data_IF_371949615809
#
_entry.id   IF_371949615809
#
_cell.length_a   1.000
_cell.length_b   1.000
_cell.length_c   1.000
_cell.angle_alpha   90.00
_cell.angle_beta   90.00
_cell.angle_gamma   90.00
#
_symmetry.space_group_name_H-M   'P 1'
#
loop_
_entity.id
_entity.type
_entity.pdbx_description
1 polymer ?
#
# COMPACT_ATOMS: atom_id res chain seq x y z
N UNK A 1 21.83 -21.79 1.75
CA UNK A 1 20.44 -21.62 3.31
C UNK A 1 20.59 -22.97 3.54
N UNK A 2 20.27 -24.38 3.54
CA UNK A 2 19.99 -25.53 3.65
C UNK A 2 21.57 -26.24 4.11
N UNK A 3 22.76 -25.53 3.48
CA UNK A 3 24.15 -25.85 3.61
C UNK A 3 24.22 -25.20 5.38
N UNK A 4 23.89 -24.00 5.31
CA UNK A 4 24.22 -23.18 6.60
C UNK A 4 23.12 -23.71 8.14
N UNK A 5 22.10 -24.13 7.80
CA UNK A 5 21.21 -25.23 8.80
C UNK A 5 22.02 -26.44 9.22
N UNK A 6 22.79 -27.45 8.10
CA UNK A 6 23.37 -28.39 8.78
C UNK A 6 24.64 -28.11 9.45
N UNK A 7 24.91 -26.85 9.46
CA UNK A 7 26.17 -26.53 9.98
C UNK A 7 26.62 -26.60 11.97
N UNK A 8 25.61 -27.10 12.15
CA UNK A 8 25.84 -27.52 13.71
C UNK A 8 26.55 -29.20 13.80
N UNK A 9 26.24 -29.54 12.84
CA UNK A 9 26.07 -31.41 12.46
C UNK A 9 28.02 -31.52 12.30
N UNK A 10 29.00 -30.47 11.89
CA UNK A 10 29.99 -30.69 11.51
C UNK A 10 31.09 -29.80 12.40
N UNK A 11 30.72 -29.18 12.39
CA UNK A 11 31.11 -27.76 13.62
C UNK A 11 30.48 -27.64 14.90
N UNK A 12 30.95 -27.76 15.83
CA UNK A 12 30.44 -27.70 17.21
C UNK A 12 29.88 -26.62 17.73
N UNK A 13 29.44 -25.79 17.26
CA UNK A 13 29.05 -24.34 17.64
C UNK A 13 28.50 -24.21 19.58
N UNK A 14 29.47 -23.51 19.78
CA UNK A 14 29.01 -23.38 21.30
C UNK A 14 27.96 -21.90 21.49
N UNK A 15 26.66 -22.19 22.71
CA UNK A 15 25.83 -21.37 22.64
C UNK A 15 26.26 -19.92 23.06
N UNK A 16 27.76 -19.37 23.40
CA UNK A 16 27.99 -18.68 23.60
C UNK A 16 28.76 -17.55 22.55
N UNK A 17 28.63 -18.27 21.87
CA UNK A 17 28.86 -17.68 20.46
C UNK A 17 28.04 -16.55 19.31
N UNK A 18 28.74 -15.45 19.24
CA UNK A 18 28.47 -14.63 18.24
C UNK A 18 27.59 -15.41 16.96
N UNK A 19 28.16 -16.72 16.16
CA UNK A 19 28.05 -17.43 15.45
C UNK A 19 26.68 -18.31 15.92
N UNK A 20 26.61 -18.91 17.35
CA UNK A 20 25.05 -18.94 17.37
C UNK A 20 23.90 -18.91 17.22
N UNK A 21 23.72 -17.10 17.56
CA UNK A 21 22.47 -16.40 17.11
C UNK A 21 22.64 -16.03 16.07
N UNK A 22 23.52 -15.65 14.78
CA UNK A 22 23.05 -15.93 13.52
C UNK A 22 22.58 -17.21 13.28
N UNK A 23 23.04 -18.42 13.40
CA UNK A 23 23.11 -19.30 13.01
C UNK A 23 21.28 -19.79 13.57
N UNK A 24 20.95 -19.75 14.64
CA UNK A 24 19.73 -19.68 15.27
C UNK A 24 18.41 -18.98 14.49
N UNK A 25 18.90 -17.78 13.59
CA UNK A 25 18.26 -16.80 13.00
C UNK A 25 18.13 -17.65 11.62
N UNK A 26 19.38 -18.09 10.98
CA UNK A 26 19.13 -18.87 9.42
C UNK A 26 17.99 -20.05 9.82
N UNK A 27 18.37 -20.85 10.97
CA UNK A 27 17.73 -21.93 10.91
C UNK A 27 16.42 -21.77 11.33
N UNK A 28 15.58 -21.00 11.70
CA UNK A 28 14.50 -20.72 11.68
C UNK A 28 13.28 -21.36 11.23
N UNK A 29 12.78 -22.09 11.52
CA UNK A 29 12.04 -22.90 10.81
C UNK A 29 10.88 -22.09 9.84
N UNK A 30 10.93 -20.29 10.17
CA UNK A 30 10.04 -20.02 9.80
C UNK A 30 10.70 -18.63 8.42
N UNK A 31 12.27 -18.38 8.89
CA UNK A 31 12.84 -17.61 7.80
C UNK A 31 13.32 -19.05 6.66
N UNK A 32 13.67 -20.49 6.46
CA UNK A 32 13.75 -21.29 5.94
C UNK A 32 12.70 -21.11 4.85
N UNK A 33 11.13 -21.29 5.70
CA UNK A 33 9.80 -21.43 4.36
C UNK A 33 9.92 -20.21 4.03
N UNK A 34 10.42 -18.93 4.32
CA UNK A 34 10.02 -17.94 3.53
C UNK A 34 11.25 -17.76 2.33
N UNK A 35 12.27 -18.33 2.76
CA UNK A 35 13.26 -17.92 2.00
C UNK A 35 12.99 -19.58 0.65
N UNK A 36 12.47 -20.42 1.14
CA UNK A 36 12.34 -21.69 0.44
C UNK A 36 10.78 -21.31 -0.86
N UNK A 37 9.65 -20.78 -0.30
CA UNK A 37 8.85 -19.70 -0.96
C UNK A 37 9.26 -18.96 -1.69
N UNK A 38 10.07 -18.02 -1.13
CA UNK A 38 10.78 -16.91 -2.20
C UNK A 38 11.37 -17.83 -3.59
N UNK A 39 12.14 -18.78 -3.48
CA UNK A 39 13.05 -19.20 -4.37
C UNK A 39 12.35 -19.90 -5.09
N UNK A 40 11.14 -20.77 -4.89
CA UNK A 40 10.28 -21.52 -5.60
C UNK A 40 8.98 -20.38 -6.30
N UNK A 41 8.69 -19.22 -6.05
CA UNK A 41 7.92 -18.29 -6.78
C UNK A 41 9.20 -17.92 -7.63
N UNK A 42 10.32 -17.52 -7.65
CA UNK A 42 11.48 -17.30 -8.29
C UNK A 42 11.76 -18.17 -9.77
N UNK A 43 11.88 -19.70 -9.12
CA UNK A 43 11.65 -20.57 -10.01
C UNK A 43 10.73 -20.54 -10.95
N UNK A 44 9.53 -20.54 -10.70
CA UNK A 44 8.00 -21.23 -11.10
C UNK A 44 8.10 -19.66 -12.17
N UNK A 45 8.88 -18.06 -11.75
CA UNK A 45 8.41 -16.91 -12.50
C UNK A 45 9.43 -17.48 -13.63
N UNK A 46 10.88 -17.68 -13.54
CA UNK A 46 11.38 -18.02 -14.24
C UNK A 46 11.24 -18.84 -15.46
N UNK A 47 10.82 -20.33 -14.84
CA UNK A 47 10.23 -20.95 -15.72
C UNK A 47 8.71 -20.40 -16.81
N UNK A 48 7.94 -19.74 -16.43
CA UNK A 48 7.59 -18.81 -17.00
C UNK A 48 7.67 -18.16 -18.00
N UNK A 49 8.79 -17.63 -17.94
CA UNK A 49 9.48 -16.63 -18.77
C UNK A 49 9.83 -17.52 -19.81
N UNK A 50 10.64 -18.30 -19.33
CA UNK A 50 11.20 -19.14 -20.61
C UNK A 50 10.44 -19.93 -21.83
N UNK A 51 9.09 -20.52 -20.91
CA UNK A 51 7.94 -21.00 -22.06
C UNK A 51 7.35 -19.52 -22.07
N UNK A 52 7.34 -18.40 -22.15
CA UNK A 52 6.73 -16.97 -23.39
C UNK A 52 7.86 -16.70 -23.99
N UNK A 53 7.48 -16.74 -25.22
CA UNK A 53 8.27 -16.69 -26.43
C UNK A 53 8.69 -15.35 -26.68
N UNK A 54 9.93 -15.24 -27.19
CA UNK A 54 10.59 -13.67 -26.93
C UNK A 54 9.58 -12.41 -28.06
N UNK A 55 8.53 -13.07 -28.59
CA UNK A 55 7.22 -11.95 -29.09
C UNK A 55 6.18 -12.00 -28.08
N UNK A 56 6.23 -12.16 -26.58
CA UNK A 56 4.54 -11.82 -26.01
C UNK A 56 4.19 -10.31 -25.85
N UNK A 57 3.25 -10.34 -25.97
CA UNK A 57 2.88 -9.33 -25.60
C UNK A 57 2.82 -8.51 -24.25
N UNK A 58 3.65 -7.45 -23.47
CA UNK A 58 3.55 -7.15 -22.35
C UNK A 58 2.73 -7.13 -21.83
N UNK A 59 1.48 -6.78 -22.56
CA UNK A 59 0.04 -6.84 -21.51
C UNK A 59 -0.26 -8.19 -21.03
N UNK A 60 -0.16 -9.50 -21.93
CA UNK A 60 -0.51 -10.48 -21.49
C UNK A 60 0.51 -11.05 -20.83
N UNK A 61 1.82 -10.99 -20.55
CA UNK A 61 2.92 -11.17 -19.55
C UNK A 61 2.17 -10.40 -17.68
N UNK A 62 2.21 -9.20 -18.47
CA UNK A 62 1.07 -8.51 -16.77
C UNK A 62 0.77 -9.84 -16.37
N UNK A 63 -0.68 -9.47 -17.29
CA UNK A 63 -1.76 -10.23 -16.68
C UNK A 63 -1.61 -11.68 -16.24
N UNK A 64 -0.85 -12.48 -16.95
CA UNK A 64 -0.01 -13.84 -16.41
C UNK A 64 0.59 -13.78 -15.03
N UNK A 65 1.83 -13.29 -15.02
CA UNK A 65 2.41 -12.41 -13.20
C UNK A 65 1.21 -12.09 -12.63
N UNK A 66 0.53 -11.77 -12.48
CA UNK A 66 -0.60 -11.18 -11.64
C UNK A 66 -1.63 -12.30 -11.05
N UNK A 67 -2.00 -13.58 -12.42
CA UNK A 67 -3.01 -14.31 -11.89
C UNK A 67 -2.21 -15.35 -10.97
N UNK A 68 -0.66 -15.38 -10.91
CA UNK A 68 0.17 -16.08 -10.68
C UNK A 68 0.27 -15.68 -9.11
N UNK A 69 0.76 -14.42 -8.84
CA UNK A 69 0.54 -13.88 -7.25
C UNK A 69 -0.80 -13.99 -6.71
N UNK A 70 -1.88 -13.96 -7.49
CA UNK A 70 -3.32 -14.09 -7.01
C UNK A 70 -3.35 -15.58 -6.38
N UNK A 71 -2.73 -16.49 -7.06
CA UNK A 71 -3.21 -17.74 -7.14
C UNK A 71 -2.34 -18.31 -6.09
N UNK A 72 -1.36 -17.69 -6.15
CA UNK A 72 -0.28 -18.16 -4.78
C UNK A 72 -0.77 -17.71 -3.67
N UNK A 73 -1.06 -16.25 -3.38
CA UNK A 73 -1.61 -15.36 -2.35
C UNK A 73 -2.91 -16.30 -1.43
N UNK A 74 -3.83 -16.57 -2.74
CA UNK A 74 -5.06 -17.69 -1.97
C UNK A 74 -4.74 -19.04 -1.97
N UNK A 75 -3.88 -19.61 -2.41
CA UNK A 75 -2.99 -20.89 -1.56
C UNK A 75 -2.87 -20.92 -0.15
N UNK A 76 -1.99 -19.77 0.15
CA UNK A 76 -1.50 -19.06 1.47
C UNK A 76 -2.44 -18.56 2.20
N UNK A 77 -3.48 -18.67 1.98
CA UNK A 77 -4.80 -17.68 2.25
C UNK A 77 -5.48 -19.08 3.26
N UNK A 78 -5.47 -20.20 2.05
CA UNK A 78 -6.20 -21.82 2.43
C UNK A 78 -5.35 -22.44 3.85
N UNK A 79 -3.95 -21.94 3.93
CA UNK A 79 -3.07 -22.02 5.08
C UNK A 79 -3.43 -22.83 6.11
N UNK A 80 -3.95 -23.71 7.16
CA UNK A 80 -4.53 -23.81 8.23
C UNK A 80 -4.12 -22.55 9.54
N UNK A 81 -2.94 -22.15 9.47
CA UNK A 81 -2.55 -21.34 9.96
C UNK A 81 -3.10 -19.64 9.92
N UNK A 82 -3.29 -19.56 8.59
CA UNK A 82 -4.14 -18.11 8.15
C UNK A 82 -5.27 -17.85 8.43
N UNK A 83 -5.67 -18.90 8.63
CA UNK A 83 -7.48 -18.74 9.88
C UNK A 83 -7.30 -19.00 10.98
N UNK A 84 -8.32 -18.45 11.72
CA UNK A 84 -8.73 -18.38 13.05
C UNK A 84 -9.36 -20.06 13.27
N UNK A 85 -8.81 -20.78 14.54
CA UNK A 85 -9.53 -22.15 14.56
C UNK A 85 -10.82 -22.30 14.40
N UNK A 86 -11.29 -23.23 13.94
CA UNK A 86 -12.49 -23.98 13.59
C UNK A 86 -13.16 -23.13 12.47
N UNK A 87 -12.35 -22.18 11.82
CA UNK A 87 -13.01 -21.41 10.46
C UNK A 87 -12.50 -22.44 9.17
N UNK A 88 -13.23 -22.29 8.31
CA UNK A 88 -12.95 -23.31 7.15
C UNK A 88 -13.16 -21.98 6.27
N UNK A 89 -11.99 -21.60 5.49
CA UNK A 89 -12.52 -20.83 4.52
C UNK A 89 -12.79 -21.25 3.16
N UNK A 90 -13.76 -21.13 2.39
CA UNK A 90 -14.06 -21.26 0.51
C UNK A 90 -13.16 -21.31 0.12
N UNK A 91 -12.85 -21.95 -1.31
CA UNK A 91 -11.37 -21.45 -1.91
C UNK A 91 -11.84 -20.16 -2.96
N UNK A 92 -13.47 -19.77 -3.00
CA UNK A 92 -14.10 -19.06 -3.76
C UNK A 92 -13.68 -17.92 -3.00
N UNK A 93 -13.67 -17.74 -1.51
CA UNK A 93 -13.67 -16.40 -0.53
C UNK A 93 -11.79 -15.95 -0.75
N UNK A 94 -10.82 -17.04 -0.38
CA UNK A 94 -9.72 -16.82 -0.34
C UNK A 94 -9.00 -16.44 -1.93
N UNK A 95 -9.43 -16.97 -2.97
CA UNK A 95 -9.27 -16.27 -4.54
C UNK A 95 -9.63 -14.71 -4.48
N UNK A 96 -11.01 -14.91 -4.10
CA UNK A 96 -11.78 -13.45 -4.10
C UNK A 96 -10.62 -12.29 -3.09
N UNK A 97 -10.23 -12.95 -1.82
CA UNK A 97 -9.92 -11.95 -1.13
C UNK A 97 -8.14 -11.40 -1.32
N UNK A 98 -7.36 -12.62 -1.65
CA UNK A 98 -6.43 -12.56 -2.45
C UNK A 98 -6.50 -11.48 -3.68
N UNK A 99 -7.13 -11.80 -4.62
CA UNK A 99 -7.43 -11.06 -5.98
C UNK A 99 -7.68 -9.38 -5.39
N UNK A 100 -8.37 -9.32 -4.54
CA UNK A 100 -9.14 -7.59 -3.84
C UNK A 100 -7.35 -7.26 -3.31
N UNK A 101 -6.86 -8.21 -2.65
CA UNK A 101 -5.56 -7.98 -1.68
C UNK A 101 -4.92 -6.88 -3.41
N UNK A 102 -4.67 -8.05 -4.00
CA UNK A 102 -3.42 -7.65 -5.20
C UNK A 102 -3.86 -6.82 -5.98
N UNK A 103 -5.36 -6.76 -6.49
CA UNK A 103 -5.34 -5.61 -7.03
C UNK A 103 -6.15 -4.15 -6.19
N UNK A 104 -5.82 -4.10 -5.44
CA UNK A 104 -6.17 -3.59 -4.21
C UNK A 104 -7.40 -2.96 -4.27
N UNK A 105 -8.30 -3.79 -3.90
CA UNK A 105 -9.78 -3.37 -4.84
C UNK A 105 -10.49 -2.78 -3.23
N UNK A 106 -9.80 -3.87 -1.90
CA UNK A 106 -10.21 -3.39 -0.59
C UNK A 106 -11.61 -4.34 -0.17
N UNK A 107 -12.34 -4.73 -1.23
CA UNK A 107 -13.80 -5.97 -0.83
C UNK A 107 -13.14 -6.71 -0.37
N UNK A 108 -14.11 -7.58 0.82
CA UNK A 108 -13.90 -8.96 1.39
C UNK A 108 -15.56 -9.67 1.93
N UNK A 109 -15.37 -10.88 0.67
CA UNK A 109 -16.34 -11.24 1.43
C UNK A 109 -16.55 -11.92 3.00
N UNK A 110 -15.49 -11.80 3.84
CA UNK A 110 -15.66 -12.23 5.30
C UNK A 110 -14.93 -11.02 6.02
N UNK A 111 -15.00 -11.10 7.30
CA UNK A 111 -14.73 -9.79 7.87
C UNK A 111 -12.80 -10.29 8.46
N UNK A 112 -12.12 -9.17 7.91
CA UNK A 112 -10.51 -10.11 8.08
C UNK A 112 -9.89 -10.36 9.27
N UNK A 113 -10.88 -9.90 10.46
CA UNK A 113 -10.10 -9.60 11.91
C UNK A 113 -10.88 -10.94 12.61
N UNK A 114 -12.32 -11.44 12.17
CA UNK A 114 -12.37 -12.39 12.52
C UNK A 114 -11.69 -13.97 12.06
N UNK A 115 -11.84 -13.95 11.03
CA UNK A 115 -11.51 -15.20 9.99
C UNK A 115 -9.92 -15.07 9.98
N UNK A 116 -8.75 -14.45 9.70
CA UNK A 116 -7.70 -14.63 9.63
C UNK A 116 -6.92 -14.21 10.93
N UNK A 117 -5.62 -15.08 11.34
CA UNK A 117 -4.78 -14.91 12.22
C UNK A 117 -3.91 -13.75 11.51
N UNK A 118 -2.90 -14.15 12.62
CA UNK A 118 -2.26 -12.69 12.83
C UNK A 118 -0.89 -12.90 11.31
N UNK A 119 -0.47 -14.61 11.29
CA UNK A 119 -0.36 -15.01 9.79
C UNK A 119 -0.48 -15.00 8.35
N UNK A 120 -2.11 -14.80 8.60
CA UNK A 120 -2.95 -14.85 7.27
C UNK A 120 -3.28 -13.14 7.27
N UNK A 121 -3.07 -12.35 7.73
CA UNK A 121 -3.43 -11.26 8.01
C UNK A 121 -1.70 -10.40 7.54
N UNK A 122 -0.28 -10.93 8.08
CA UNK A 122 0.84 -10.43 7.23
C UNK A 122 0.88 -11.17 5.93
N UNK A 123 0.01 -12.01 4.79
CA UNK A 123 0.08 -12.30 4.15
C UNK A 123 -0.98 -11.34 3.41
N UNK A 124 -1.93 -11.39 3.85
CA UNK A 124 -2.78 -9.88 3.18
C UNK A 124 -2.25 -8.89 3.09
N UNK A 125 -1.23 -8.17 3.99
CA UNK A 125 -0.48 -6.92 3.90
C UNK A 125 0.47 -7.17 3.01
N UNK A 126 1.12 -8.09 2.30
CA UNK A 126 2.34 -8.44 1.62
C UNK A 126 1.44 -8.82 0.15
N UNK A 127 0.55 -9.25 -0.08
CA UNK A 127 -0.01 -8.82 -0.96
C UNK A 127 -0.72 -7.62 -1.34
N UNK A 128 -0.97 -6.85 -0.28
CA UNK A 128 -1.64 -5.73 -0.90
C UNK A 128 -0.34 -4.55 -1.23
N UNK A 129 1.04 -4.91 -0.60
CA UNK A 129 2.13 -4.22 -0.68
C UNK A 129 2.62 -4.80 -2.11
N UNK A 130 2.61 -5.67 -2.48
CA UNK A 130 2.74 -6.25 -4.16
C UNK A 130 1.97 -5.46 -4.90
N UNK A 131 0.66 -5.57 -4.63
CA UNK A 131 -0.20 -4.93 -5.38
C UNK A 131 0.03 -3.00 -6.06
N UNK A 132 -0.29 -2.64 -4.15
CA UNK A 132 0.00 -1.28 -4.25
C UNK A 132 1.51 -0.42 -4.70
N UNK A 133 2.38 -1.34 -4.69
CA UNK A 133 3.68 -0.82 -5.56
C UNK A 133 3.60 -0.60 -7.03
N UNK A 134 2.31 -1.45 -7.80
CA UNK A 134 1.93 -1.31 -8.87
C UNK A 134 2.27 -2.46 -9.81
N UNK A 135 1.47 -2.47 -10.74
CA UNK A 135 2.15 -3.50 -12.21
C UNK A 135 3.19 -3.37 -12.59
N UNK A 136 3.59 -1.76 -12.37
CA UNK A 136 4.92 -1.11 -13.41
C UNK A 136 6.14 -1.24 -12.85
N UNK A 137 5.86 -1.18 -11.38
CA UNK A 137 7.29 -1.46 -10.77
C UNK A 137 7.18 -2.64 -10.56
N UNK A 138 7.08 -3.70 -10.36
CA UNK A 138 7.28 -5.42 -9.95
C UNK A 138 7.44 -5.74 -11.30
N UNK A 139 6.49 -5.27 -12.19
CA UNK A 139 6.76 -6.03 -13.84
C UNK A 139 7.90 -5.44 -14.11
N UNK A 140 8.42 -4.29 -14.10
CA UNK A 140 9.65 -3.90 -14.84
C UNK A 140 11.15 -4.32 -13.73
N UNK A 141 10.99 -4.08 -12.55
CA UNK A 141 12.13 -4.90 -11.41
C UNK A 141 12.17 -6.57 -12.13
N UNK A 142 11.20 -7.24 -12.16
CA UNK A 142 11.05 -8.85 -12.78
C UNK A 142 11.63 -8.69 -14.24
N UNK A 143 11.45 -7.78 -15.17
CA UNK A 143 11.56 -7.99 -16.92
C UNK A 143 13.31 -7.64 -16.63
N UNK A 144 13.71 -6.23 -15.28
CA UNK A 144 14.87 -5.90 -15.33
C UNK A 144 16.08 -7.39 -14.97
N UNK A 145 15.21 -8.24 -13.77
CA UNK A 145 16.12 -8.54 -13.24
C UNK A 145 16.22 -10.02 -13.53
N UNK A 146 15.27 -11.04 -14.32
CA UNK A 146 15.24 -12.14 -15.13
C UNK A 146 14.95 -12.03 -16.88
N UNK A 147 15.21 -10.66 -17.38
CA UNK A 147 15.34 -10.85 -19.06
C UNK A 147 17.12 -10.85 -19.18
N UNK A 148 18.22 -11.12 -18.49
CA UNK A 148 19.39 -11.11 -18.66
C UNK A 148 19.97 -10.06 -19.78
N UNK A 149 19.21 -9.39 -20.65
CA UNK A 149 20.21 -8.88 -22.17
C UNK A 149 18.44 -8.30 -22.67
N UNK A 150 17.88 -7.23 -22.02
CA UNK A 150 16.88 -6.23 -22.65
C UNK A 150 17.02 -6.25 -24.39
N UNK A 151 16.16 -6.91 -25.10
CA UNK A 151 16.38 -6.47 -26.30
C UNK A 151 15.54 -4.83 -26.32
N UNK A 152 15.64 -4.45 -27.17
CA UNK A 152 15.68 -2.84 -27.40
C UNK A 152 13.90 -2.98 -27.61
N UNK A 153 13.26 -3.52 -28.05
CA UNK A 153 11.73 -3.94 -28.05
C UNK A 153 11.00 -4.21 -26.56
N UNK A 154 12.02 -4.23 -25.78
CA UNK A 154 11.34 -4.58 -24.60
C UNK A 154 11.75 -3.44 -23.31
N UNK A 155 12.78 -2.92 -24.08
CA UNK A 155 13.62 -1.46 -23.28
C UNK A 155 12.26 -0.56 -23.37
N UNK A 156 11.65 -0.59 -24.96
CA UNK A 156 10.99 0.73 -25.15
C UNK A 156 9.15 0.64 -24.66
N UNK A 157 8.88 -0.68 -24.71
CA UNK A 157 7.75 -1.24 -23.78
C UNK A 157 7.99 -0.75 -22.24
N UNK A 158 8.68 -1.15 -21.53
CA UNK A 158 9.01 -0.66 -20.07
C UNK A 158 9.23 1.04 -19.87
N UNK A 159 9.99 1.69 -20.58
CA UNK A 159 9.73 2.83 -21.02
C UNK A 159 8.29 3.88 -20.75
N UNK A 160 7.63 3.28 -22.14
CA UNK A 160 6.02 3.67 -21.95
C UNK A 160 5.40 3.24 -20.73
N UNK A 161 5.21 2.01 -20.05
CA UNK A 161 4.99 1.80 -19.05
C UNK A 161 5.62 2.89 -17.66
N UNK A 162 6.62 3.50 -17.84
CA UNK A 162 7.31 3.74 -16.57
C UNK A 162 7.37 5.39 -16.69
N UNK A 163 6.88 5.43 -17.77
CA UNK A 163 6.84 7.34 -18.09
C UNK A 163 8.21 7.71 -18.22
N UNK A 164 9.43 6.92 -18.18
CA UNK A 164 10.65 7.53 -18.10
C UNK A 164 11.11 7.77 -19.33
N UNK A 165 12.14 9.34 -19.25
CA UNK A 165 12.68 9.58 -20.50
C UNK A 165 14.14 8.53 -20.69
N UNK A 166 14.79 8.38 -19.98
CA UNK A 166 15.98 7.32 -20.24
C UNK A 166 16.18 5.90 -19.67
N UNK A 167 17.14 5.37 -20.21
CA UNK A 167 16.84 3.52 -19.44
C UNK A 167 17.83 3.41 -18.51
N UNK A 168 18.91 3.97 -18.25
CA UNK A 168 19.95 4.44 -16.97
C UNK A 168 19.06 4.76 -15.85
N UNK A 169 18.06 5.56 -15.73
CA UNK A 169 17.34 6.28 -15.07
C UNK A 169 16.16 4.74 -14.24
N UNK A 170 16.12 4.31 -15.20
CA UNK A 170 14.60 3.07 -14.64
C UNK A 170 14.85 2.50 -13.22
N UNK A 171 16.23 1.56 -13.34
CA UNK A 171 16.43 0.86 -11.92
C UNK A 171 16.28 2.05 -10.75
N UNK A 172 17.09 3.16 -10.54
CA UNK A 172 17.11 4.31 -10.08
C UNK A 172 15.77 4.67 -9.68
N UNK A 173 14.84 4.81 -10.53
CA UNK A 173 13.70 5.47 -9.94
C UNK A 173 12.86 4.49 -9.39
N UNK A 174 12.73 2.98 -9.92
CA UNK A 174 12.17 1.95 -9.10
C UNK A 174 12.64 1.61 -7.72
N UNK A 175 13.80 1.76 -7.81
CA UNK A 175 14.57 1.75 -5.82
C UNK A 175 13.89 2.87 -5.55
N UNK A 176 14.27 4.17 -6.40
CA UNK A 176 13.53 4.98 -5.68
C UNK A 176 11.89 5.17 -4.69
N UNK A 177 11.13 4.92 -5.90
CA UNK A 177 9.97 4.99 -5.41
C UNK A 177 9.41 3.26 -4.58
N UNK A 178 10.15 2.33 -4.66
CA UNK A 178 10.32 1.57 -2.74
C UNK A 178 10.32 1.97 -1.74
N UNK A 179 12.31 3.00 -2.13
CA UNK A 179 12.48 3.50 -0.72
C UNK A 179 10.97 4.59 -0.34
N UNK A 180 10.65 5.23 -1.71
CA UNK A 180 9.83 5.99 -1.11
C UNK A 180 8.72 5.85 -0.12
N UNK A 181 7.91 4.90 -0.64
CA UNK A 181 7.05 4.27 -0.20
C UNK A 181 7.21 3.83 1.21
N UNK A 182 8.21 2.98 1.14
CA UNK A 182 8.57 2.40 2.54
C UNK A 182 8.86 3.34 3.66
N UNK A 183 9.15 4.50 3.13
CA UNK A 183 9.34 5.75 4.20
C UNK A 183 8.09 5.92 4.57
N UNK A 184 7.24 6.74 3.44
CA UNK A 184 6.32 7.48 3.65
C UNK A 184 5.22 5.86 4.63
N UNK A 185 5.16 4.90 4.61
CA UNK A 185 4.23 3.82 4.95
C UNK A 185 4.88 3.84 6.68
N UNK A 186 6.18 3.69 6.88
CA UNK A 186 6.98 4.02 8.39
C UNK A 186 6.74 5.10 9.21
N UNK A 187 6.74 6.09 8.11
CA UNK A 187 6.28 7.57 9.14
C UNK A 187 4.95 7.35 9.66
N UNK A 188 3.64 6.98 8.52
CA UNK A 188 2.17 6.81 9.18
C UNK A 188 2.24 5.62 9.61
N UNK A 189 2.81 4.68 9.73
CA UNK A 189 2.72 3.67 11.13
C UNK A 189 3.17 4.32 12.40
N UNK A 190 4.42 5.06 12.42
CA UNK A 190 4.64 5.73 13.79
C UNK A 190 3.70 6.88 14.47
N UNK A 191 3.19 7.29 13.23
CA UNK A 191 2.26 8.38 13.77
C UNK A 191 0.71 7.85 14.17
N UNK A 192 0.41 6.15 13.65
CA UNK A 192 -0.56 5.74 13.55
C UNK A 192 -0.76 5.50 15.02
N UNK A 193 0.43 4.32 14.91
CA UNK A 193 0.68 3.82 16.77
C UNK A 193 0.49 4.94 17.62
N UNK A 194 1.33 6.40 17.31
CA UNK A 194 1.05 7.38 18.36
C UNK A 194 0.03 7.75 18.69
N UNK A 195 -0.92 7.41 17.83
CA UNK A 195 -2.31 8.29 18.17
C UNK A 195 -3.14 6.78 18.68
N UNK A 196 -2.76 5.59 18.79
CA UNK A 196 -3.32 4.70 19.63
C UNK A 196 -2.77 4.26 20.79
N UNK A 197 -1.72 4.27 20.79
CA UNK A 197 -0.91 4.27 22.29
C UNK A 197 -1.49 4.14 23.21
N UNK A 198 -1.87 3.37 24.03
CA UNK A 198 -2.39 3.31 25.88
C UNK A 198 -3.70 3.90 25.57
N UNK A 199 -4.33 3.43 24.36
CA UNK A 199 -5.89 3.76 24.15
C UNK A 199 -6.91 2.50 23.79
N UNK A 200 -5.76 1.82 23.20
CA UNK A 200 -6.85 0.98 22.98
C UNK A 200 -5.87 -0.45 23.98
N UNK A 201 -7.34 -1.39 24.20
CA UNK A 201 -6.77 -2.43 24.99
C UNK A 201 -5.43 -3.70 24.56
N UNK A 202 -4.63 -3.46 23.91
CA UNK A 202 -3.82 -4.10 22.70
C UNK A 202 -2.63 -3.86 23.43
N UNK A 203 -2.04 -5.19 23.30
CA UNK A 203 -0.51 -5.47 23.37
C UNK A 203 0.33 -4.34 22.52
N UNK A 204 2.07 -4.01 23.29
CA UNK A 204 2.60 -3.41 22.23
C UNK A 204 2.94 -4.03 20.94
N UNK A 205 3.07 -5.15 20.88
CA UNK A 205 2.82 -6.04 19.79
C UNK A 205 2.02 -5.86 18.40
N UNK A 206 0.81 -5.89 19.11
CA UNK A 206 -0.57 -5.66 18.53
C UNK A 206 -0.76 -4.36 17.91
N UNK A 207 -0.31 -3.49 18.86
CA UNK A 207 -0.53 -1.74 18.06
C UNK A 207 0.60 -1.45 17.31
N UNK A 208 2.06 -1.95 17.17
CA UNK A 208 3.06 -1.85 16.15
C UNK A 208 2.05 -2.61 15.00
N UNK A 209 1.81 -3.69 15.07
CA UNK A 209 1.05 -4.56 14.01
C UNK A 209 -0.11 -3.70 13.26
N UNK A 210 -1.05 -3.59 13.93
CA UNK A 210 -2.05 -2.91 13.75
C UNK A 210 -1.08 -1.52 12.78
N UNK A 211 -0.49 -0.68 13.25
CA UNK A 211 -0.25 0.52 12.86
C UNK A 211 0.40 0.25 11.50
N UNK A 212 1.01 -0.63 10.98
CA UNK A 212 1.87 -1.29 9.70
C UNK A 212 1.00 -1.55 9.15
N UNK A 213 -0.18 -2.25 9.23
CA UNK A 213 -1.25 -2.69 8.80
C UNK A 213 -2.19 -2.10 7.95
N UNK A 214 -2.64 -1.08 8.98
CA UNK A 214 -3.22 0.31 8.06
C UNK A 214 -2.48 1.23 7.52
N UNK A 215 -1.27 1.48 7.79
CA UNK A 215 -0.29 2.62 7.15
C UNK A 215 -0.14 1.84 5.24
N UNK A 216 0.21 0.51 5.66
CA UNK A 216 0.33 -0.28 4.22
C UNK A 216 -0.93 -0.13 3.50
N UNK A 217 -2.43 -0.41 4.29
CA UNK A 217 -3.48 -0.42 3.86
C UNK A 217 -3.69 0.80 3.00
N UNK A 218 -3.46 1.87 4.17
CA UNK A 218 -4.13 3.06 3.61
C UNK A 218 -2.93 4.20 2.51
N UNK A 219 -1.85 3.72 2.92
CA UNK A 219 -0.64 4.66 1.71
C UNK A 219 -1.04 3.12 0.32
N UNK A 220 -1.37 2.47 0.42
CA UNK A 220 -1.73 1.64 -1.22
C UNK A 220 -3.23 1.68 -1.80
N UNK A 221 -4.12 2.52 -0.92
CA UNK A 221 -5.44 2.31 -0.95
C UNK A 221 -6.18 0.82 -1.08
N UNK A 222 -6.12 0.29 -0.44
CA UNK A 222 -6.25 -0.92 -0.49
C UNK A 222 -7.53 -1.68 0.71
N UNK A 223 -7.88 -0.55 1.81
CA UNK A 223 -9.12 -0.33 2.41
C UNK A 223 -9.27 -1.49 2.90
N UNK A 224 -8.68 -2.37 3.72
CA UNK A 224 -8.34 -3.66 3.81
C UNK A 224 -8.14 -3.10 5.81
N UNK A 225 -9.00 -3.65 6.60
CA UNK A 225 -8.64 -3.33 8.08
C UNK A 225 -8.35 -4.68 9.03
N UNK A 226 -7.83 -4.32 10.04
CA UNK A 226 -8.11 -5.57 10.82
C UNK A 226 -8.93 -5.82 12.42
N UNK A 227 -9.70 -4.66 11.96
CA UNK A 227 -11.23 -4.35 12.74
C UNK A 227 -11.94 -4.74 12.07
N UNK A 228 -13.04 -5.14 13.08
CA UNK A 228 -14.26 -5.23 12.76
C UNK A 228 -15.11 -4.61 12.87
N UNK A 229 -15.71 -4.83 11.51
CA UNK A 229 -16.57 -3.66 11.12
C UNK A 229 -15.96 -2.24 10.38
N UNK A 230 -14.44 -2.80 9.57
CA UNK A 230 -14.06 -1.55 9.04
C UNK A 230 -13.33 -0.92 10.06
N UNK A 231 -13.09 0.88 9.71
CA UNK A 231 -13.26 1.64 10.69
C UNK A 231 -14.17 2.16 11.15
N UNK A 232 -15.40 1.36 10.63
CA UNK A 232 -16.46 1.77 11.86
C UNK A 232 -16.59 1.55 12.78
N UNK A 233 -15.25 0.64 13.39
CA UNK A 233 -15.41 -0.26 14.86
C UNK A 233 -15.68 0.95 15.79
N UNK A 234 -16.82 1.34 16.61
CA UNK A 234 -17.19 2.47 18.22
C UNK A 234 -15.47 2.60 18.78
N UNK A 235 -14.63 1.93 18.67
CA UNK A 235 -13.46 1.99 19.76
C UNK A 235 -12.77 2.97 19.65
N UNK A 236 -12.68 3.01 17.63
CA UNK A 236 -11.95 4.31 17.13
C UNK A 236 -12.84 5.24 16.96
N UNK A 237 -14.08 5.04 16.09
CA UNK A 237 -14.52 6.24 16.12
C UNK A 237 -15.18 7.06 16.49
N UNK A 238 -15.02 7.08 17.99
CA UNK A 238 -15.80 8.40 18.80
C UNK A 238 -14.64 8.66 19.28
N UNK A 239 -13.15 8.32 19.75
CA UNK A 239 -11.96 8.71 20.45
C UNK A 239 -10.84 9.01 19.51
N UNK A 240 -10.61 8.50 18.46
CA UNK A 240 -9.32 8.67 17.58
C UNK A 240 -9.50 9.46 16.48
N UNK A 241 -9.99 11.12 16.37
CA UNK A 241 -9.99 11.85 15.50
C UNK A 241 -8.33 11.83 14.75
N UNK A 242 -7.51 11.65 15.67
CA UNK A 242 -6.05 11.44 14.70
C UNK A 242 -5.80 10.60 14.09
N UNK A 243 -6.28 9.53 14.45
CA UNK A 243 -5.86 8.25 13.57
C UNK A 243 -7.01 8.58 12.12
N UNK A 244 -8.21 8.91 12.01
CA UNK A 244 -8.71 9.25 10.35
C UNK A 244 -8.33 9.95 10.05
N UNK A 245 -7.12 11.13 10.48
CA UNK A 245 -6.71 11.98 9.52
C UNK A 245 -4.92 11.70 9.09
N UNK A 246 -5.23 10.95 10.31
CA UNK A 246 -4.02 10.19 9.36
C UNK A 246 -3.80 9.27 8.32
N UNK A 247 -4.58 8.40 8.40
CA UNK A 247 -5.55 7.24 7.36
C UNK A 247 -5.68 8.41 6.28
N UNK A 248 -6.22 9.61 6.13
CA UNK A 248 -7.33 10.28 5.06
C UNK A 248 -5.92 11.07 4.53
N UNK A 249 -4.92 11.05 5.19
CA UNK A 249 -3.54 11.66 4.52
C UNK A 249 -2.09 10.64 3.97
N UNK A 250 -2.10 9.87 4.20
CA UNK A 250 -2.10 8.23 4.00
C UNK A 250 -2.84 7.64 2.41
N UNK A 251 -4.16 8.15 2.54
CA UNK A 251 -4.79 7.50 1.17
C UNK A 251 -4.49 8.99 -0.03
N UNK A 252 -4.41 10.13 0.63
CA UNK A 252 -4.55 11.16 -0.15
C UNK A 252 -2.80 11.13 -1.10
N UNK A 253 -1.85 10.58 -0.10
CA UNK A 253 -0.45 10.75 -0.48
C UNK A 253 0.13 9.77 -1.67
N UNK A 254 -0.68 8.52 -1.48
CA UNK A 254 -0.87 7.59 -2.21
C UNK A 254 -1.58 7.22 -3.61
N UNK A 255 -3.10 8.11 -3.64
CA UNK A 255 -3.79 7.91 -4.63
C UNK A 255 -3.40 9.71 -5.57
N UNK A 256 -2.34 10.35 -4.65
CA UNK A 256 -1.54 11.18 -6.05
C UNK A 256 -0.65 10.91 -7.41
N UNK A 257 -0.14 9.43 -6.97
CA UNK A 257 0.77 9.41 -7.89
C UNK A 257 1.91 9.66 -7.95
N UNK A 258 3.07 8.42 -7.88
CA UNK A 258 4.71 8.78 -7.72
C UNK A 258 5.02 9.87 -8.86
N UNK A 259 4.68 10.00 -10.15
CA UNK A 259 5.39 11.43 -10.43
C UNK A 259 5.21 12.41 -9.97
N UNK A 260 3.96 12.67 -9.63
CA UNK A 260 3.47 13.74 -8.96
C UNK A 260 4.02 13.96 -7.65
N UNK A 261 4.79 12.65 -6.51
CA UNK A 261 5.04 13.13 -5.31
C UNK A 261 6.48 13.48 -5.78
N UNK A 262 6.69 12.67 -6.47
CA UNK A 262 8.70 12.96 -7.02
C UNK A 262 8.41 13.99 -7.18
N UNK A 263 7.73 15.03 -8.06
CA UNK A 263 8.01 16.00 -8.66
C UNK A 263 7.38 17.47 -7.12
N UNK A 264 6.49 16.96 -6.69
CA UNK A 264 6.35 17.55 -5.21
C UNK A 264 7.39 17.79 -4.60
N UNK A 265 8.67 16.61 -4.42
CA UNK A 265 9.20 16.78 -3.77
C UNK A 265 10.61 17.24 -3.63
N UNK A 266 10.71 17.53 -5.27
CA UNK A 266 11.65 18.43 -5.64
C UNK A 266 11.10 20.04 -5.66
N UNK A 267 9.75 20.62 -5.65
CA UNK A 267 9.27 21.93 -5.97
C UNK A 267 9.31 21.96 -4.29
N UNK A 268 9.37 21.02 -3.48
CA UNK A 268 9.26 21.27 -2.07
C UNK A 268 10.75 21.86 -1.42
N UNK A 269 11.51 20.51 -2.01
CA UNK A 269 13.08 20.67 -1.87
C UNK A 269 13.63 22.29 -2.12
N UNK A 270 13.22 22.76 -3.30
CA UNK A 270 13.26 24.44 -3.88
C UNK A 270 12.78 25.59 -3.00
N UNK A 271 11.44 25.61 -2.47
CA UNK A 271 11.14 26.11 -1.52
C UNK A 271 11.65 26.19 -0.11
N UNK A 272 11.84 25.14 0.32
CA UNK A 272 12.10 25.02 1.56
C UNK A 272 13.82 25.63 1.54
N UNK A 273 14.48 25.05 0.34
CA UNK A 273 16.18 25.87 0.52
C UNK A 273 16.02 27.11 0.18
N UNK A 274 14.73 27.28 -0.39
CA UNK A 274 15.05 28.91 -0.74
C UNK A 274 14.65 29.88 0.33
N UNK A 275 13.68 29.40 1.14
CA UNK A 275 13.31 29.68 3.07
C UNK A 275 14.96 29.86 3.71
N UNK A 276 15.28 28.72 3.41
CA UNK A 276 16.20 28.60 4.47
C UNK A 276 17.93 29.73 3.83
N UNK A 277 17.69 30.03 2.47
CA UNK A 277 18.54 30.20 1.80
C UNK A 277 18.36 32.39 2.59
N UNK A 278 16.95 31.86 2.76
CA UNK A 278 16.40 33.67 3.06
C UNK A 278 17.04 33.96 4.55
N UNK A 279 16.60 32.96 5.38
CA UNK A 279 16.79 32.60 6.85
C UNK A 279 18.41 33.41 6.83
N UNK A 280 19.00 32.53 6.33
CA UNK A 280 20.54 32.19 6.42
C UNK A 280 21.37 33.17 5.63
N UNK A 281 20.71 33.63 5.13
CA UNK A 281 21.37 34.77 4.28
C UNK A 281 22.63 34.40 3.21
N UNK A 282 22.25 33.43 2.87
CA UNK A 282 23.01 32.23 2.16
C UNK A 282 23.13 32.86 0.52
N UNK A 283 24.00 33.22 -0.24
CA UNK A 283 23.83 33.77 -1.89
C UNK A 283 24.14 32.71 -2.52
N UNK A 284 23.28 31.44 -2.06
CA UNK A 284 23.52 30.42 -3.16
C UNK A 284 22.90 30.61 -4.77
N UNK A 285 23.44 30.55 -5.28
CA UNK A 285 23.11 30.62 -6.81
C UNK A 285 22.36 29.10 -7.19
N UNK A 286 21.35 28.60 -6.82
CA UNK A 286 20.21 27.40 -7.21
C UNK A 286 19.98 27.50 -8.96
N UNK A 287 19.92 26.68 -9.41
CA UNK A 287 19.46 26.52 -10.93
C UNK A 287 17.99 27.03 -11.27
N UNK A 288 18.04 28.07 -12.17
CA UNK A 288 16.67 28.34 -12.39
C UNK A 288 16.19 27.26 -12.84
N UNK A 289 15.12 26.25 -12.59
CA UNK A 289 14.20 25.91 -13.28
C UNK A 289 13.06 26.41 -13.52
N UNK A 290 12.99 26.51 -14.97
CA UNK A 290 11.40 27.17 -15.50
C UNK A 290 10.47 26.61 -15.44
N UNK A 291 10.22 24.77 -15.41
CA UNK A 291 9.04 24.22 -14.97
C UNK A 291 9.44 23.40 -13.50
N UNK A 292 9.48 24.21 -12.70
CA UNK A 292 9.47 23.53 -11.57
C UNK A 292 8.37 22.43 -11.51
N UNK A 293 7.07 22.84 -11.47
CA UNK A 293 5.62 21.91 -11.68
C UNK A 293 5.15 21.60 -12.71
N UNK A 294 5.35 20.31 -13.21
CA UNK A 294 4.66 20.05 -14.23
C UNK A 294 2.87 20.48 -14.39
N UNK A 295 2.85 20.36 -15.54
CA UNK A 295 1.38 20.86 -16.01
C UNK A 295 0.45 19.56 -15.62
N UNK A 296 0.35 18.58 -15.26
CA UNK A 296 -0.44 17.22 -14.31
C UNK A 296 -0.28 17.55 -13.37
N UNK A 297 0.92 17.94 -12.91
CA UNK A 297 0.81 18.16 -11.32
C UNK A 297 0.14 18.89 -10.98
N UNK A 298 0.39 20.06 -11.28
CA UNK A 298 -0.49 20.86 -10.77
C UNK A 298 -2.11 20.52 -11.50
N UNK A 299 -3.06 20.25 -12.29
CA UNK A 299 -4.04 19.61 -12.19
C UNK A 299 -4.21 18.76 -11.63
N UNK A 300 -3.69 17.61 -11.26
CA UNK A 300 -3.81 16.58 -10.51
C UNK A 300 -4.07 17.48 -8.98
N UNK A 301 -3.00 17.76 -7.76
CA UNK A 301 -3.03 18.42 -6.92
C UNK A 301 -4.21 19.58 -6.81
N UNK A 302 -4.36 20.22 -7.57
CA UNK A 302 -5.75 21.40 -7.64
C UNK A 302 -6.85 20.83 -7.63
N UNK A 303 -7.25 19.88 -8.72
CA UNK A 303 -8.43 18.83 -8.71
C UNK A 303 -8.40 17.83 -7.45
N UNK A 304 -7.54 17.32 -6.93
CA UNK A 304 -8.03 16.83 -5.56
C UNK A 304 -7.86 17.40 -4.27
N UNK A 305 -7.39 18.34 -4.85
CA UNK A 305 -7.80 19.69 -3.34
C UNK A 305 -9.23 20.01 -3.48
N UNK A 306 -9.63 20.19 -4.63
CA UNK A 306 -11.01 20.90 -4.58
C UNK A 306 -12.21 19.44 -4.62
N UNK A 307 -11.93 18.44 -4.61
CA UNK A 307 -12.38 17.51 -4.66
C UNK A 307 -12.62 17.11 -3.08
N UNK A 308 -11.17 17.03 -2.59
CA UNK A 308 -11.69 16.74 -0.95
C UNK A 308 -12.53 18.13 -0.38
N UNK A 309 -12.18 19.36 -0.42
CA UNK A 309 -13.24 20.96 0.03
C UNK A 309 -14.25 20.40 -0.46
N UNK A 310 -14.65 20.13 -1.58
CA UNK A 310 -16.26 20.14 -1.81
C UNK A 310 -17.07 18.92 -1.56
N UNK A 311 -16.21 17.72 -1.68
CA UNK A 311 -16.71 16.71 -0.89
C UNK A 311 -16.96 16.63 0.54
N UNK A 312 -16.34 16.86 1.64
CA UNK A 312 -16.51 17.43 2.52
C UNK A 312 -17.81 18.08 3.23
N UNK A 313 -17.59 19.41 2.00
CA UNK A 313 -18.91 20.55 1.85
C UNK A 313 -20.33 20.11 2.28
N UNK A 314 -20.69 18.92 0.72
CA UNK A 314 -21.73 18.57 0.86
C UNK A 314 -21.91 17.76 1.56
N UNK A 315 -20.91 16.53 2.23
CA UNK A 315 -21.17 15.38 2.88
C UNK A 315 -21.56 15.63 4.58
N UNK A 316 -20.79 16.76 4.70
CA UNK A 316 -21.11 17.64 5.96
C UNK A 316 -22.36 17.98 6.20
N UNK A 317 -23.29 18.64 4.73
CA UNK A 317 -24.75 19.57 4.91
C UNK A 317 -25.62 18.65 4.69
N UNK A 318 -24.87 17.58 3.92
CA UNK A 318 -26.06 16.45 3.91
C UNK A 318 -26.31 15.21 5.33
N UNK A 319 -25.42 15.10 5.50
CA UNK A 319 -25.37 14.20 6.94
C UNK A 319 -25.44 14.64 8.00
N UNK A 320 -25.14 16.02 8.55
CA UNK A 320 -24.66 16.46 9.90
C UNK A 320 -26.32 16.29 10.71
N UNK A 321 -27.21 16.07 10.26
CA UNK A 321 -28.72 15.99 11.04
C UNK A 321 -29.14 14.36 11.05
N UNK A 322 -28.38 13.53 10.61
CA UNK A 322 -28.28 12.50 9.95
C UNK A 322 -27.49 11.21 10.67
N UNK A 323 -26.69 10.67 9.67
CA UNK A 323 -25.48 9.75 9.58
C UNK A 323 -24.89 10.20 11.31
N UNK A 324 -24.34 11.21 11.01
CA UNK A 324 -23.46 11.84 12.13
C UNK A 324 -24.10 12.48 13.22
N UNK A 325 -25.38 12.45 13.57
CA UNK A 325 -26.31 13.22 14.13
C UNK A 325 -25.73 12.69 16.03
N UNK A 326 -25.18 11.75 16.23
CA UNK A 326 -24.54 11.05 17.95
C UNK A 326 -23.34 12.00 18.17
N UNK A 327 -22.78 12.78 16.84
CA UNK A 327 -21.37 12.63 16.91
C UNK A 327 -21.07 14.34 17.54
N UNK A 328 -19.48 14.57 18.60
CA UNK A 328 -19.43 15.37 18.84
C UNK A 328 -18.86 17.03 17.36
N UNK A 329 -18.95 18.25 17.49
CA UNK A 329 -18.87 18.94 16.38
C UNK A 329 -17.58 18.76 15.56
N UNK A 330 -16.55 18.38 16.24
CA UNK A 330 -15.42 18.49 15.64
C UNK A 330 -15.18 16.71 15.21
N UNK A 331 -15.79 15.72 15.38
CA UNK A 331 -16.31 14.30 14.53
C UNK A 331 -16.96 14.61 13.54
N UNK A 332 -17.94 15.31 13.31
CA UNK A 332 -18.87 15.28 12.34
C UNK A 332 -17.26 16.16 11.31
N UNK A 333 -16.54 16.93 11.13
CA UNK A 333 -15.74 17.30 10.54
C UNK A 333 -14.94 16.20 9.75
N UNK A 334 -13.93 15.43 11.23
CA UNK A 334 -13.26 14.73 10.61
C UNK A 334 -13.65 14.07 10.02
N UNK A 335 -14.75 12.95 10.01
CA UNK A 335 -16.13 11.83 9.25
C UNK A 335 -16.25 12.76 8.15
N UNK A 336 -16.64 14.14 7.78
CA UNK A 336 -17.22 14.41 6.35
C UNK A 336 -15.67 14.25 5.61
N UNK A 337 -14.57 14.89 6.25
CA UNK A 337 -13.10 14.44 5.64
C UNK A 337 -13.16 13.51 5.29
N UNK A 338 -13.43 12.57 6.19
CA UNK A 338 -12.87 11.27 5.78
C UNK A 338 -13.54 10.65 4.72
N UNK A 339 -14.51 10.69 5.00
CA UNK A 339 -15.85 9.92 3.93
C UNK A 339 -15.65 10.62 2.43
N UNK A 340 -15.34 12.14 2.25
CA UNK A 340 -15.12 12.70 0.58
C UNK A 340 -13.88 11.96 0.41
N UNK A 341 -12.79 11.55 1.27
CA UNK A 341 -11.34 10.96 0.85
C UNK A 341 -11.52 9.38 0.53
N UNK A 342 -12.08 8.57 1.26
CA UNK A 342 -12.44 7.21 1.23
C UNK A 342 -12.87 6.63 -0.11
N UNK A 343 -13.79 7.24 -0.48
CA UNK A 343 -14.61 6.50 -2.37
C UNK A 343 -13.81 6.73 -3.19
N UNK A 344 -12.52 7.81 -3.34
CA UNK A 344 -11.86 7.79 -4.19
C UNK A 344 -10.38 6.76 -4.20
N UNK A 345 -10.99 5.75 -4.13
CA UNK A 345 -10.33 4.34 -4.55
C UNK A 345 -9.84 3.91 -3.37
N UNK A 346 -10.18 4.27 -2.16
CA UNK A 346 -9.61 3.65 -0.91
C UNK A 346 -10.27 2.56 -0.39
N UNK A 347 -10.94 2.11 -0.12
CA UNK A 347 -12.01 0.91 -0.12
C UNK A 347 -12.53 1.08 1.64
N UNK A 348 -12.45 2.30 2.64
CA UNK A 348 -12.25 2.35 3.98
C UNK A 348 -13.57 2.77 3.96
N UNK A 349 -14.25 2.12 4.89
CA UNK A 349 -15.81 2.38 5.08
C UNK A 349 -15.58 2.72 6.98
N UNK A 350 -16.11 4.12 7.11
CA UNK A 350 -16.23 4.46 8.69
C UNK A 350 -17.45 4.81 9.15
N UNK A 351 -18.34 4.86 8.40
CA UNK A 351 -20.06 4.03 8.62
C UNK A 351 -20.67 3.47 7.44
N UNK A 352 -21.68 2.73 7.64
CA UNK A 352 -22.41 1.68 6.73
C UNK A 352 -23.24 2.81 5.77
N UNK A 353 -22.80 2.25 4.65
CA UNK A 353 -23.56 3.04 3.56
C UNK A 353 -24.69 3.00 3.60
N UNK A 354 -25.57 2.27 4.06
CA UNK A 354 -26.55 2.09 4.49
C UNK A 354 -27.64 3.15 4.91
N UNK A 355 -26.40 3.66 5.93
CA UNK A 355 -26.99 5.01 6.93
C UNK A 355 -27.23 5.96 6.03
N UNK A 356 -26.25 6.41 4.92
CA UNK A 356 -26.16 7.77 3.94
C UNK A 356 -27.48 8.51 3.56
N UNK A 357 -27.34 9.58 3.41
CA UNK A 357 -28.99 9.52 2.40
C UNK A 357 -28.40 9.72 1.17
N UNK A 358 -29.53 9.74 0.17
CA UNK A 358 -29.22 9.41 -0.93
C UNK A 358 -28.89 9.98 -2.18
N UNK A 359 -28.31 11.68 -1.65
CA UNK A 359 -27.89 12.52 -2.11
C UNK A 359 -26.37 12.26 -1.68
N UNK A 360 -26.09 11.90 -0.47
CA UNK A 360 -24.59 11.65 -0.44
C UNK A 360 -24.41 10.09 -0.91
N UNK A 361 -25.23 9.05 -1.28
CA UNK A 361 -24.59 8.01 -1.82
C UNK A 361 -24.35 8.20 -3.66
N UNK A 362 -25.22 8.85 -4.42
CA UNK A 362 -25.26 9.79 -5.48
C UNK A 362 -23.79 10.55 -5.26
N UNK A 363 -23.46 11.48 -4.50
CA UNK A 363 -22.00 12.46 -4.64
C UNK A 363 -21.23 10.99 -4.62
N UNK A 364 -20.90 10.19 -3.49
CA UNK A 364 -20.10 9.05 -3.38
C UNK A 364 -19.53 8.34 -4.65
N UNK A 365 -20.66 7.73 -5.10
CA UNK A 365 -20.93 7.20 -6.73
C UNK A 365 -19.91 8.10 -7.71
N UNK A 366 -20.34 9.26 -7.66
CA UNK A 366 -19.51 10.62 -8.27
C UNK A 366 -17.84 10.46 -7.77
N UNK A 367 -17.73 10.13 -6.83
CA UNK A 367 -16.23 10.48 -6.10
C UNK A 367 -15.44 8.89 -6.78
N UNK A 368 -15.85 7.98 -6.57
CA UNK A 368 -15.72 6.50 -6.87
C UNK A 368 -15.53 6.80 -8.63
N UNK A 369 -16.02 7.36 -9.17
CA UNK A 369 -16.19 7.35 -10.79
C UNK A 369 -14.64 8.30 -11.27
N UNK A 370 -14.38 9.31 -10.39
CA UNK A 370 -12.80 10.23 -10.73
C UNK A 370 -11.95 9.39 -9.96
N UNK A 371 -12.11 8.59 -8.95
CA UNK A 371 -11.07 7.64 -8.52
C UNK A 371 -9.62 8.88 -8.42
N UNK A 372 -8.53 8.21 -8.34
CA UNK A 372 -7.45 8.74 -7.79
C UNK A 372 -6.72 9.32 -9.42
N UNK A 373 -4.90 9.69 -8.77
CA UNK A 373 -4.66 10.24 -9.86
C UNK A 373 -3.73 9.05 -10.85
N UNK A 374 -3.30 9.18 -12.24
CA UNK A 374 -2.64 8.44 -13.12
C UNK A 374 -1.31 7.66 -12.46
N UNK A 375 -1.13 6.66 -12.33
CA UNK A 375 0.31 5.98 -11.94
C UNK A 375 0.06 6.11 -10.65
N UNK A 376 -0.95 6.05 -9.76
CA UNK A 376 -0.91 6.14 -8.40
C UNK A 376 -1.29 4.69 -7.74
N UNK A 377 -1.63 4.37 -6.58
CA UNK A 377 -2.12 3.14 -5.72
C UNK A 377 -3.41 3.29 -6.30
N UNK A 378 -4.13 3.76 -6.53
CA UNK A 378 -5.27 4.39 -6.57
C UNK A 378 -5.94 3.85 -8.25
N UNK A 379 -5.00 3.46 -8.71
CA UNK A 379 -5.41 2.81 -10.15
C UNK A 379 -5.42 3.96 -11.69
N UNK A 380 -5.84 4.91 -10.90
CA UNK A 380 -5.90 6.24 -11.45
C UNK A 380 -7.14 6.01 -12.83
#
# INVERSE_FOLDING_TARGET
>A
LLLFSALPKFIPITEASALYNIWQFFSNKHFIILTLLLFAALEVSSGIINFINKKTNPALLMTVCFAIIILFGALLLLLPRSTQEHIVLPVADAIFISTSAVCVTGLSTVDIAQTFTYEGQIVIALLIQIGGLGIMTITSFFAIFFMGGTGLFNQFALRDMIGSETFSSLISTLLYILGFTFIIEAIGAFFIWLSIHGTMNMNLHQEIFFSIFHSISAFCNAGFSTLSGNLGNPTIMYNHNAFYIIISTLIVLGGLGFPILMNFKKMLSYKSGKFFDKIFRRKKQRPFYSHIANINTKIVLSMTAILIVVGTIIIAISEWNRAFVSMPFFDKIVQSLFNAIAPRTAGFNSIDLTQFSLITIIFYSFLMWIGGGSQSTAGG
#
